data_IF_087847274221
#
_entry.id   IF_087847274221
#
_cell.length_a   1.000
_cell.length_b   1.000
_cell.length_c   1.000
_cell.angle_alpha   90.00
_cell.angle_beta   90.00
_cell.angle_gamma   90.00
#
_symmetry.space_group_name_H-M   'P 1'
#
loop_
_entity.id
_entity.type
_entity.pdbx_description
1 polymer ?
#
# COMPACT_ATOMS: atom_id res chain seq x y z
N UNK A 1 -9.43 6.54 -1.70
CA UNK A 1 -8.56 6.49 -2.72
C UNK A 1 -8.46 5.15 -3.59
N UNK A 2 -8.55 5.41 -5.05
CA UNK A 2 -7.75 4.55 -6.40
C UNK A 2 -6.82 4.48 -6.47
N UNK A 3 -5.79 3.89 -6.12
CA UNK A 3 -4.53 4.04 -6.87
C UNK A 3 -3.96 3.27 -8.07
N UNK A 4 -3.08 3.85 -9.08
CA UNK A 4 -2.79 3.33 -10.03
C UNK A 4 -1.56 2.88 -9.79
N UNK A 5 -1.27 1.92 -10.24
CA UNK A 5 0.33 1.00 -9.93
C UNK A 5 0.73 0.76 -11.23
N UNK A 6 2.02 0.84 -11.61
CA UNK A 6 2.66 0.25 -12.69
C UNK A 6 4.06 -0.58 -12.51
N UNK A 7 4.42 -0.80 -13.19
CA UNK A 7 5.99 -1.92 -13.12
C UNK A 7 6.56 -1.84 -13.97
N UNK A 8 8.00 -1.33 -13.39
CA UNK A 8 9.10 -0.16 -13.99
C UNK A 8 9.57 -1.32 -15.59
N UNK A 9 9.58 -0.80 -16.75
CA UNK A 9 9.75 -2.02 -17.42
C UNK A 9 11.55 -2.07 -17.35
N UNK A 10 11.63 -3.28 -17.74
CA UNK A 10 13.44 -3.30 -17.88
C UNK A 10 14.71 -2.15 -18.63
N UNK A 11 13.88 -1.58 -19.94
CA UNK A 11 14.54 -0.41 -20.71
C UNK A 11 13.71 0.56 -20.53
N UNK A 12 14.12 1.91 -20.55
CA UNK A 12 13.42 3.35 -20.57
C UNK A 12 13.61 3.50 -21.95
N UNK A 13 11.77 2.80 -22.17
CA UNK A 13 11.38 2.98 -23.76
C UNK A 13 11.21 4.89 -23.91
N UNK A 14 11.55 5.54 -24.70
CA UNK A 14 11.37 6.96 -25.56
C UNK A 14 9.98 6.81 -25.68
N UNK A 15 9.05 7.22 -24.29
CA UNK A 15 7.66 7.32 -24.70
C UNK A 15 7.17 7.70 -26.13
N UNK A 16 7.18 6.78 -27.27
CA UNK A 16 6.43 7.06 -28.19
C UNK A 16 4.62 7.60 -27.85
N UNK A 17 4.21 8.17 -27.36
CA UNK A 17 3.33 8.58 -26.85
C UNK A 17 1.97 8.35 -27.99
N UNK A 18 1.23 7.40 -27.35
CA UNK A 18 -0.02 6.81 -28.28
C UNK A 18 -1.14 6.67 -26.81
N UNK A 19 -2.36 7.59 -27.06
CA UNK A 19 -3.25 7.53 -25.88
C UNK A 19 -3.13 8.58 -24.85
N UNK A 20 -3.67 9.40 -24.88
CA UNK A 20 -4.24 10.19 -24.00
C UNK A 20 -5.35 10.00 -22.77
N UNK A 21 -5.62 8.49 -22.47
CA UNK A 21 -6.29 8.00 -21.83
C UNK A 21 -5.91 6.83 -20.79
N UNK A 22 -4.82 6.74 -21.06
CA UNK A 22 -3.96 5.67 -20.13
C UNK A 22 -3.82 5.87 -18.46
N UNK A 23 -4.54 5.38 -17.82
CA UNK A 23 -4.32 5.62 -16.38
C UNK A 23 -2.95 5.97 -15.83
N UNK A 24 -1.86 6.98 -15.57
CA UNK A 24 -0.45 7.19 -15.74
C UNK A 24 -0.31 6.83 -14.03
N UNK A 25 0.19 5.65 -13.96
CA UNK A 25 0.70 4.74 -12.91
C UNK A 25 1.50 5.92 -11.72
N UNK A 26 1.50 6.75 -10.58
CA UNK A 26 1.27 6.97 -9.42
C UNK A 26 2.65 6.19 -8.41
N UNK A 27 2.29 4.54 -8.52
CA UNK A 27 3.17 3.87 -7.57
C UNK A 27 3.55 2.83 -8.57
N UNK A 28 4.66 2.84 -8.44
CA UNK A 28 5.83 2.07 -9.32
C UNK A 28 6.54 0.95 -8.49
N UNK A 29 6.46 -0.18 -8.95
CA UNK A 29 7.18 -1.58 -8.92
C UNK A 29 8.14 -1.90 -9.35
N UNK A 30 9.73 -2.40 -8.96
CA UNK A 30 10.21 -2.85 -9.85
C UNK A 30 10.11 -4.43 -10.48
N UNK A 31 8.86 -5.02 -10.11
CA UNK A 31 8.69 -6.25 -10.40
C UNK A 31 7.26 -6.76 -10.02
N UNK A 32 6.36 -7.67 -11.08
CA UNK A 32 5.09 -8.05 -10.35
C UNK A 32 5.33 -9.10 -9.47
N UNK A 33 6.00 -9.74 -8.59
CA UNK A 33 6.48 -10.35 -7.76
C UNK A 33 6.81 -10.01 -6.51
N UNK A 34 7.15 -8.33 -6.56
CA UNK A 34 7.30 -7.52 -5.40
C UNK A 34 5.84 -6.94 -5.22
N UNK A 35 5.00 -6.02 -6.33
CA UNK A 35 3.56 -6.04 -6.07
C UNK A 35 2.69 -7.13 -5.83
N UNK A 36 2.50 -8.12 -5.99
CA UNK A 36 2.25 -9.60 -5.33
C UNK A 36 2.41 -9.67 -4.01
N UNK A 37 3.84 -9.79 -3.58
CA UNK A 37 4.10 -9.68 -2.22
C UNK A 37 3.23 -8.58 -1.65
N UNK A 38 3.43 -6.84 -1.96
CA UNK A 38 2.98 -6.32 -1.31
C UNK A 38 1.14 -6.15 -1.22
N UNK A 39 0.52 -6.44 -2.40
CA UNK A 39 -1.17 -6.24 -2.41
C UNK A 39 -1.24 -8.00 -2.06
N UNK A 40 -0.99 -8.61 -1.15
CA UNK A 40 -1.39 -9.82 -1.16
C UNK A 40 -2.24 -10.03 -0.77
N UNK A 41 -3.52 -10.75 -0.66
CA UNK A 41 -4.66 -10.84 -0.30
C UNK A 41 -5.02 -11.01 1.33
N UNK A 42 -3.81 -11.35 2.24
CA UNK A 42 -3.93 -10.65 3.39
C UNK A 42 -3.34 -9.02 3.67
N UNK A 43 -2.98 -8.37 2.76
CA UNK A 43 -2.57 -7.32 2.72
C UNK A 43 -3.43 -6.00 2.64
N UNK A 44 -3.86 -7.00 1.35
CA UNK A 44 -5.29 -6.06 0.79
C UNK A 44 -6.45 -6.13 1.95
N UNK A 45 -7.18 -7.59 2.63
CA UNK A 45 -7.84 -7.43 3.49
C UNK A 45 -7.22 -6.42 4.97
N UNK A 46 -6.09 -6.32 5.55
CA UNK A 46 -5.76 -5.32 6.19
C UNK A 46 -6.11 -4.62 6.17
N UNK A 47 -5.95 -3.76 4.72
CA UNK A 47 -6.13 -2.30 4.36
C UNK A 47 -7.88 -1.98 4.35
N UNK A 48 -8.59 -2.56 4.01
CA UNK A 48 -10.27 -2.65 4.04
C UNK A 48 -10.28 -2.64 5.49
N UNK A 49 -9.86 -3.57 5.81
CA UNK A 49 -9.73 -3.63 7.89
C UNK A 49 -9.53 -2.10 8.42
N UNK A 50 -8.66 -1.89 7.76
CA UNK A 50 -7.98 -0.50 8.26
C UNK A 50 -8.84 0.72 8.03
N UNK A 51 -9.28 0.80 7.01
CA UNK A 51 -10.53 1.49 6.23
C UNK A 51 -12.22 1.42 7.20
N UNK A 52 -12.67 0.57 7.49
CA UNK A 52 -13.91 0.27 7.85
C UNK A 52 -13.39 -0.10 9.12
N UNK A 53 -12.55 -0.17 10.27
CA UNK A 53 -12.49 0.37 11.52
C UNK A 53 -11.86 1.41 12.34
N UNK A 54 -10.72 2.23 11.08
CA UNK A 54 -9.81 2.62 11.66
C UNK A 54 -9.28 3.07 13.02
N UNK A 55 -8.44 1.73 12.91
CA UNK A 55 -7.96 2.02 14.54
C UNK A 55 -7.01 3.27 14.99
N UNK A 56 -7.31 3.03 15.93
CA UNK A 56 -6.55 3.88 17.35
C UNK A 56 -4.73 3.83 16.87
N UNK A 57 -5.07 2.49 16.92
CA UNK A 57 -3.31 1.72 17.20
C UNK A 57 -2.82 0.70 16.62
N UNK A 58 -1.44 0.48 16.02
CA UNK A 58 -1.08 -0.69 15.29
C UNK A 58 -1.29 -2.12 16.03
N UNK A 59 -1.67 -1.81 17.35
CA UNK A 59 -1.57 -3.08 18.69
C UNK A 59 -3.14 -3.59 18.16
N UNK A 60 -3.97 -2.64 18.37
CA UNK A 60 -5.48 -2.65 18.03
C UNK A 60 -5.86 -3.18 16.99
N UNK A 61 -5.27 -3.00 15.38
CA UNK A 61 -4.92 -3.64 14.11
C UNK A 61 -4.50 -4.86 14.42
N UNK A 62 -3.63 -5.16 15.55
CA UNK A 62 -2.91 -6.35 15.16
C UNK A 62 -3.77 -7.70 15.77
N UNK A 63 -4.56 -7.09 17.04
CA UNK A 63 -5.80 -7.60 17.56
C UNK A 63 -6.90 -8.13 16.46
N UNK A 64 -7.44 -7.75 16.03
CA UNK A 64 -8.70 -7.72 14.90
C UNK A 64 -8.21 -8.36 13.65
N UNK A 65 -6.94 -8.56 13.65
CA UNK A 65 -5.91 -8.57 12.56
C UNK A 65 -6.05 -10.18 12.61
N UNK A 66 -5.79 -10.50 14.04
CA UNK A 66 -5.08 -11.92 14.57
C UNK A 66 -3.52 -11.98 14.17
N UNK A 67 -2.90 -10.76 13.78
CA UNK A 67 -1.29 -10.47 13.07
C UNK A 67 -0.40 -10.13 13.95
N UNK A 68 0.46 -10.88 14.56
CA UNK A 68 1.53 -10.40 15.29
C UNK A 68 1.90 -8.67 15.48
N UNK A 69 1.72 -8.03 16.06
CA UNK A 69 2.54 -7.12 16.00
C UNK A 69 3.30 -6.14 15.58
N UNK A 70 4.54 -6.85 15.29
CA UNK A 70 5.97 -7.09 14.77
C UNK A 70 5.82 -7.25 13.49
N UNK A 71 4.77 -8.17 12.85
CA UNK A 71 4.61 -8.30 11.39
C UNK A 71 4.40 -7.33 10.95
N UNK A 72 3.04 -6.81 11.23
CA UNK A 72 2.13 -5.52 11.02
C UNK A 72 3.45 -4.91 10.81
N UNK A 73 3.67 -4.23 11.84
CA UNK A 73 5.10 -3.04 11.69
C UNK A 73 5.85 -2.84 10.53
N UNK A 74 6.18 -4.10 9.99
CA UNK A 74 7.42 -3.94 9.08
C UNK A 74 6.22 -4.08 7.23
N UNK A 75 5.08 -4.89 7.52
CA UNK A 75 4.53 -4.53 6.29
C UNK A 75 3.64 -3.20 6.26
N UNK A 76 3.30 -2.51 7.32
CA UNK A 76 2.58 -1.46 7.57
C UNK A 76 4.23 0.02 7.22
N UNK A 77 5.01 -0.09 7.27
CA UNK A 77 6.35 0.73 6.93
C UNK A 77 6.18 0.23 5.50
N UNK A 78 6.50 -1.27 4.91
CA UNK A 78 6.46 -0.98 3.41
C UNK A 78 5.93 -0.42 2.47
N UNK A 79 4.29 -0.71 3.04
CA UNK A 79 2.84 0.09 2.09
C UNK A 79 3.22 1.91 2.83
N UNK A 80 3.85 1.97 3.89
CA UNK A 80 4.31 3.37 4.10
C UNK A 80 5.01 4.33 2.96
N UNK A 81 6.04 3.20 2.71
CA UNK A 81 7.19 3.39 1.49
C UNK A 81 6.68 3.90 0.54
N UNK A 82 5.41 3.31 -0.17
CA UNK A 82 4.96 2.98 -1.71
C UNK A 82 3.62 4.23 -1.10
N UNK A 83 2.93 4.69 -0.46
CA UNK A 83 1.80 5.68 -0.31
C UNK A 83 0.36 5.08 0.16
N UNK A 84 0.63 3.80 0.08
CA UNK A 84 -0.38 3.34 0.47
C UNK A 84 -0.90 3.60 1.97
N UNK A 85 -0.52 3.73 2.78
CA UNK A 85 -0.81 3.72 4.46
C UNK A 85 -0.55 4.93 4.78
N UNK A 86 -0.74 5.47 5.72
CA UNK A 86 0.21 6.67 6.55
C UNK A 86 0.33 6.38 7.96
N UNK A 87 1.71 6.52 8.69
CA UNK A 87 1.92 6.04 10.11
C UNK A 87 1.87 7.26 10.80
N UNK A 88 0.85 7.79 11.73
CA UNK A 88 0.72 9.00 12.42
C UNK A 88 1.19 8.51 13.88
N UNK A 89 1.79 9.16 13.96
CA UNK A 89 2.94 8.86 15.50
C UNK A 89 2.68 9.99 16.51
N UNK A 90 2.44 9.94 17.35
CA UNK A 90 2.00 10.16 18.63
C UNK A 90 3.30 11.11 18.91
N UNK A 91 3.36 12.37 19.25
CA UNK A 91 4.15 13.05 20.24
C UNK A 91 4.59 12.35 21.61
N UNK A 92 3.81 12.33 22.22
CA UNK A 92 2.95 11.85 23.83
C UNK A 92 3.26 10.24 24.46
N UNK A 93 3.13 9.94 23.11
CA UNK A 93 3.20 8.71 23.13
C UNK A 93 4.06 7.47 22.16
N UNK A 94 4.27 6.54 22.83
CA UNK A 94 4.80 5.33 21.40
C UNK A 94 4.03 4.90 20.54
N UNK A 95 2.48 5.62 20.84
CA UNK A 95 1.66 4.49 19.94
C UNK A 95 1.70 5.33 18.55
N UNK A 96 1.63 4.59 17.56
CA UNK A 96 0.97 4.59 16.13
C UNK A 96 -0.01 4.30 15.98
N UNK A 97 -0.87 5.42 14.67
CA UNK A 97 -2.05 4.87 14.40
C UNK A 97 -1.72 5.12 13.20
N UNK A 98 -1.97 3.55 12.60
CA UNK A 98 -2.05 3.49 11.28
C UNK A 98 -3.54 3.76 10.23
N UNK A 99 -3.43 4.92 8.74
CA UNK A 99 -4.30 5.17 7.99
C UNK A 99 -4.05 4.71 6.88
N UNK A 100 -5.19 3.54 6.55
CA UNK A 100 -5.01 3.09 4.83
C UNK A 100 -5.63 4.38 3.69
N UNK A 101 -4.49 4.85 2.72
CA UNK A 101 -4.74 5.89 2.03
C UNK A 101 -5.09 5.20 0.85
N UNK A 102 -4.86 3.78 0.50
CA UNK A 102 -5.77 3.26 -0.87
C UNK A 102 -6.20 1.82 -0.49
N UNK A 103 -6.94 1.75 -0.73
CA UNK A 103 -7.85 0.10 -1.07
C UNK A 103 -8.09 -0.27 -2.11
N UNK A 104 -8.24 0.59 -3.26
CA UNK A 104 -8.63 0.00 -4.54
C UNK A 104 -7.30 0.37 -5.39
N UNK A 105 -7.00 -0.64 -6.46
CA UNK A 105 -5.84 -0.64 -7.01
C UNK A 105 -6.39 -0.79 -8.63
N UNK A 106 -5.78 -0.50 -9.52
CA UNK A 106 -5.46 -0.76 -10.83
C UNK A 106 -3.94 -0.98 -11.30
N UNK A 107 -3.99 -2.00 -11.73
CA UNK A 107 -2.48 -2.01 -12.52
C UNK A 107 -2.59 -1.79 -13.69
N UNK A 108 -1.83 -1.28 -14.38
CA UNK A 108 -1.47 -0.96 -15.78
C UNK A 108 -0.32 -1.91 -16.00
N UNK A 109 -0.16 -2.67 -16.68
CA UNK A 109 0.81 -4.24 -17.69
C UNK A 109 0.56 -3.39 -19.29
N UNK A 110 2.03 -3.09 -19.76
CA UNK A 110 2.51 -3.10 -20.71
C UNK A 110 2.38 -3.96 -21.59
#
# INVERSE_FOLDING_TARGET
MRTVIGIRPAKPRHRAGDGATDPEPTVWFDSWRQLASLLSDENRALLRLMRERQPRTVLELAEWSGRAASNLSRTLRHLERHGLVKMHRSPDTRAVRPEALATEFLIVLD
#
